data_IF_410913277962
#
_entry.id   IF_410913277962
#
_cell.length_a   1.000
_cell.length_b   1.000
_cell.length_c   1.000
_cell.angle_alpha   90.00
_cell.angle_beta   90.00
_cell.angle_gamma   90.00
#
_symmetry.space_group_name_H-M   'P 1'
#
loop_
_entity.id
_entity.type
_entity.pdbx_description
1 polymer ?
#
# COMPACT_ATOMS: atom_id res chain seq x y z
N UNK A 1 6.21 12.89 -16.19
CA UNK A 1 5.12 12.46 -15.39
C UNK A 1 4.87 11.89 -13.93
N UNK A 2 4.13 12.87 -13.31
CA UNK A 2 3.97 12.66 -11.83
C UNK A 2 3.61 11.82 -11.38
N UNK A 3 3.79 11.30 -9.68
CA UNK A 3 3.19 10.54 -9.12
C UNK A 3 2.26 11.63 -7.78
N UNK A 4 0.36 11.47 -8.25
CA UNK A 4 -0.25 11.92 -7.33
C UNK A 4 0.17 11.97 -6.29
N UNK A 5 0.34 13.46 -5.15
CA UNK A 5 0.75 13.37 -3.60
C UNK A 5 -0.20 12.99 -2.63
N UNK A 6 -1.44 11.99 -3.26
CA UNK A 6 -2.45 11.05 -2.45
C UNK A 6 -1.69 9.55 -2.76
N UNK A 7 -0.93 9.37 -3.63
CA UNK A 7 -0.59 8.23 -3.93
C UNK A 7 1.15 7.97 -3.72
N UNK A 8 1.99 8.62 -2.98
CA UNK A 8 3.12 9.05 -2.40
C UNK A 8 3.16 8.10 -1.26
N UNK A 9 2.25 8.13 -0.61
CA UNK A 9 2.62 6.61 0.78
C UNK A 9 2.18 5.45 0.28
N UNK A 10 1.65 5.18 -0.49
CA UNK A 10 1.63 3.70 -1.44
C UNK A 10 2.92 3.67 -2.61
N UNK A 11 3.45 4.40 -3.02
CA UNK A 11 4.45 4.14 -4.18
C UNK A 11 5.59 2.60 -3.24
N UNK A 12 6.02 2.76 -1.74
CA UNK A 12 7.08 1.06 -1.76
C UNK A 12 5.83 0.35 -1.45
N UNK A 13 4.19 0.17 -1.45
CA UNK A 13 3.73 -0.96 -1.44
C UNK A 13 3.97 -1.66 -2.75
N UNK A 14 4.40 -3.50 -2.59
CA UNK A 14 4.53 -4.40 -3.48
C UNK A 14 3.46 -4.44 -4.09
N UNK A 15 2.06 -4.12 -3.90
CA UNK A 15 0.94 -4.30 -4.33
C UNK A 15 -0.11 -2.96 -4.90
N UNK A 16 0.91 -1.51 -4.40
CA UNK A 16 0.37 -0.25 -5.60
C UNK A 16 0.51 -0.63 -7.13
N UNK A 17 -0.54 -0.46 -7.39
CA UNK A 17 -0.45 -0.16 -8.99
C UNK A 17 -1.15 1.01 -9.07
N UNK A 18 0.12 2.63 -9.75
CA UNK A 18 -0.78 3.73 -9.73
C UNK A 18 -1.76 3.67 -10.98
N UNK A 19 -2.49 4.23 -11.01
CA UNK A 19 -3.43 4.50 -12.31
C UNK A 19 -2.62 5.48 -13.05
N UNK A 20 -3.24 4.79 -14.81
CA UNK A 20 -2.26 5.60 -15.56
C UNK A 20 -0.76 5.47 -15.82
N UNK A 21 -0.12 4.08 -16.48
CA UNK A 21 1.20 4.17 -17.37
C UNK A 21 2.22 5.26 -16.90
N UNK A 22 2.52 5.60 -15.97
CA UNK A 22 3.39 5.90 -15.22
C UNK A 22 4.71 5.60 -14.96
N UNK A 23 4.63 4.18 -14.97
CA UNK A 23 5.94 3.80 -14.89
C UNK A 23 5.73 2.25 -16.05
N UNK A 24 6.88 1.64 -16.74
CA UNK A 24 6.61 0.84 -17.19
C UNK A 24 6.52 -0.25 -16.52
N UNK A 25 6.11 -1.55 -16.56
CA UNK A 25 5.06 -2.92 -15.81
C UNK A 25 5.67 -3.11 -14.80
N UNK A 26 6.84 -2.73 -13.99
CA UNK A 26 7.39 -3.29 -12.86
C UNK A 26 7.19 -2.39 -11.68
N UNK A 27 6.01 -1.90 -11.35
CA UNK A 27 5.62 -1.21 -9.95
C UNK A 27 6.71 -2.33 -9.33
N UNK A 28 6.70 -3.09 -8.42
CA UNK A 28 7.69 -3.81 -7.91
C UNK A 28 8.90 -3.03 -7.73
N UNK A 29 9.72 -2.76 -8.36
CA UNK A 29 10.83 -1.74 -8.84
C UNK A 29 10.93 -0.90 -6.87
N UNK A 30 9.71 -0.04 -6.98
CA UNK A 30 10.18 1.02 -5.54
C UNK A 30 9.72 -0.02 -4.27
N UNK A 31 8.74 -0.98 -4.28
CA UNK A 31 8.49 -1.78 -3.40
C UNK A 31 10.53 -2.57 -3.21
N UNK A 32 10.44 -2.86 -3.89
CA UNK A 32 12.02 -3.60 -3.72
C UNK A 32 13.44 -3.31 -3.18
N UNK A 33 13.49 -1.56 -4.28
CA UNK A 33 14.24 -0.53 -3.91
C UNK A 33 13.88 -0.48 -1.90
N UNK A 34 12.81 -0.12 -1.63
CA UNK A 34 12.90 0.16 -0.68
C UNK A 34 13.06 -1.26 0.71
N UNK A 35 12.42 -2.09 0.33
CA UNK A 35 12.63 -3.49 1.09
C UNK A 35 14.43 -3.77 1.18
N UNK A 36 15.06 -3.31 -0.04
CA UNK A 36 16.39 -3.34 0.10
C UNK A 36 17.26 -2.43 0.69
N UNK A 37 16.86 -1.08 0.59
CA UNK A 37 17.12 0.10 0.94
C UNK A 37 16.83 -0.12 3.12
N UNK A 38 15.96 -1.03 3.44
CA UNK A 38 15.57 -1.20 4.89
C UNK A 38 16.80 -2.40 5.62
N UNK A 39 16.69 -3.38 4.26
CA UNK A 39 17.43 -4.75 4.48
C UNK A 39 19.15 -4.80 4.64
N UNK A 40 19.57 -2.94 4.07
CA UNK A 40 21.04 -2.35 4.27
C UNK A 40 21.28 -1.43 5.59
N UNK A 41 19.89 -0.87 6.65
CA UNK A 41 19.86 -0.22 7.63
C UNK A 41 19.44 1.11 7.27
N UNK A 42 19.22 0.90 5.93
CA UNK A 42 19.29 2.28 5.63
C UNK A 42 17.50 3.10 5.50
N UNK A 43 17.00 4.16 4.78
CA UNK A 43 15.77 4.62 4.32
C UNK A 43 16.04 5.13 2.77
N UNK A 44 14.37 4.54 2.61
CA UNK A 44 14.29 5.45 1.24
C UNK A 44 12.92 6.53 1.25
N UNK A 45 13.24 7.41 0.62
CA UNK A 45 12.07 8.71 0.53
C UNK A 45 11.70 9.12 -1.17
N UNK A 46 10.69 8.58 -1.23
CA UNK A 46 9.73 9.55 -2.97
C UNK A 46 9.26 10.47 -2.63
N UNK A 47 10.05 11.17 -3.83
CA UNK A 47 9.72 13.24 -4.03
C UNK A 47 9.16 12.74 -5.37
N UNK A 48 8.05 13.42 -5.99
CA UNK A 48 7.25 13.50 -6.94
C UNK A 48 7.23 15.01 -7.37
N UNK A 49 7.71 15.51 -8.63
CA UNK A 49 7.80 17.19 -9.02
C UNK A 49 6.71 16.99 -10.36
N UNK A 50 6.65 18.17 -10.95
CA UNK A 50 5.97 17.98 -12.37
C UNK A 50 6.60 17.79 -13.28
N UNK A 51 7.69 17.35 -13.08
CA UNK A 51 8.35 16.84 -14.52
C UNK A 51 9.80 15.69 -14.10
N UNK A 52 9.53 15.12 -12.66
CA UNK A 52 10.62 13.87 -12.75
C UNK A 52 10.21 13.51 -10.74
N UNK A 53 10.21 11.89 -11.21
CA UNK A 53 10.35 10.90 -9.42
C UNK A 53 11.56 10.71 -9.37
N UNK A 54 12.06 11.24 -7.85
CA UNK A 54 13.19 11.40 -7.28
C UNK A 54 12.81 10.27 -6.09
N UNK A 55 13.68 9.31 -6.15
CA UNK A 55 13.79 8.03 -5.29
C UNK A 55 15.11 7.91 -4.51
N UNK A 56 15.41 9.09 -3.60
CA UNK A 56 16.06 8.91 -2.34
C UNK A 56 16.66 7.79 -1.86
N UNK A 57 17.67 7.32 -1.57
CA UNK A 57 18.19 5.93 -0.50
C UNK A 57 19.29 6.56 0.18
N UNK A 58 18.75 6.87 1.58
CA UNK A 58 19.94 7.34 2.53
C UNK A 58 20.30 5.99 3.52
N UNK A 59 22.29 5.63 3.36
CA UNK A 59 22.71 4.58 4.28
C UNK A 59 23.25 5.55 5.28
N UNK A 60 23.33 4.90 6.41
CA UNK A 60 24.43 5.41 7.61
C UNK A 60 25.65 4.71 7.07
N UNK A 61 26.54 5.58 6.60
CA UNK A 61 28.13 4.92 6.69
C UNK A 61 28.56 4.05 7.85
N UNK A 62 28.49 4.10 9.04
CA UNK A 62 28.33 3.21 10.27
C UNK A 62 27.91 2.07 10.56
N UNK A 63 26.74 2.19 9.55
CA UNK A 63 26.11 0.22 9.73
C UNK A 63 26.99 -0.25 7.89
N UNK A 64 27.31 0.34 6.92
CA UNK A 64 27.64 -0.13 6.08
C UNK A 64 28.85 -0.49 6.07
N UNK A 65 30.06 -0.19 7.62
CA UNK A 65 31.28 -0.60 7.26
C UNK A 65 31.27 -2.11 8.39
N UNK A 66 30.67 -2.29 9.01
CA UNK A 66 30.06 -3.48 9.88
C UNK A 66 29.83 -4.45 9.06
N UNK A 67 29.55 -4.91 8.01
CA UNK A 67 28.63 -5.98 7.45
C UNK A 67 30.06 -6.36 6.96
N UNK A 68 30.72 -5.56 6.67
CA UNK A 68 32.76 -6.39 5.80
C UNK A 68 33.37 -7.02 6.20
N UNK A 69 32.56 -7.27 7.95
CA UNK A 69 34.13 -7.63 9.23
C UNK A 69 33.41 -8.61 10.17
N UNK A 70 32.08 -9.02 10.06
CA UNK A 70 32.04 -10.18 11.29
C UNK A 70 31.04 -11.27 10.38
N UNK A 71 32.05 -12.00 9.65
CA UNK A 71 32.08 -13.92 10.21
C UNK A 71 32.67 -13.78 11.22
N UNK A 72 32.45 -14.22 12.95
CA UNK A 72 32.47 -14.55 13.68
C UNK A 72 31.40 -14.33 14.97
N UNK A 73 30.92 -15.49 15.44
CA UNK A 73 30.44 -15.66 17.00
C UNK A 73 30.69 -14.82 18.15
N UNK A 74 29.10 -13.91 18.22
CA UNK A 74 28.50 -13.82 19.60
C UNK A 74 27.49 -12.99 19.44
N UNK A 75 26.46 -14.01 20.33
CA UNK A 75 25.95 -13.27 21.50
C UNK A 75 24.65 -12.10 21.23
N UNK A 76 23.43 -12.16 21.14
CA UNK A 76 22.67 -10.72 21.21
C UNK A 76 22.47 -10.03 21.91
N UNK A 77 23.07 -8.81 22.18
CA UNK A 77 22.50 -7.64 23.23
C UNK A 77 22.32 -6.37 22.42
N UNK A 78 20.79 -6.53 23.27
CA UNK A 78 20.07 -4.98 23.53
C UNK A 78 19.44 -4.67 21.77
N UNK A 79 18.06 -5.12 21.72
CA UNK A 79 16.81 -4.83 21.09
C UNK A 79 16.71 -3.39 21.24
N UNK A 80 17.17 -2.63 20.22
CA UNK A 80 17.24 -1.22 20.25
C UNK A 80 15.61 -1.31 19.55
N UNK A 81 14.97 -0.31 20.26
CA UNK A 81 12.91 -0.36 20.18
C UNK A 81 13.34 -0.23 18.05
N UNK A 82 12.55 -0.35 17.73
CA UNK A 82 12.36 -0.09 16.20
C UNK A 82 11.66 1.55 16.02
N UNK A 83 12.46 2.17 15.31
CA UNK A 83 12.17 3.81 15.03
C UNK A 83 10.39 3.62 14.61
N UNK A 84 10.01 4.29 15.21
CA UNK A 84 8.59 4.55 14.81
C UNK A 84 8.15 4.40 13.61
N UNK A 85 8.84 5.15 13.18
CA UNK A 85 8.31 5.16 11.05
C UNK A 85 8.33 3.71 10.71
N UNK A 86 9.91 2.53 10.89
CA UNK A 86 9.61 1.10 10.83
C UNK A 86 8.38 0.24 11.45
N UNK A 87 8.12 1.18 12.35
CA UNK A 87 6.52 0.11 12.85
C UNK A 87 5.53 0.76 12.53
N UNK A 88 5.08 2.03 12.09
CA UNK A 88 4.67 2.25 11.37
C UNK A 88 4.23 1.81 9.80
N UNK A 89 5.73 1.46 9.27
CA UNK A 89 5.24 0.66 7.71
C UNK A 89 4.90 -0.50 8.33
N UNK A 90 5.39 -1.64 9.27
CA UNK A 90 4.71 -2.96 9.58
C UNK A 90 3.62 -2.83 9.73
N UNK A 91 3.12 -1.60 10.47
CA UNK A 91 1.67 -2.19 10.63
C UNK A 91 0.48 -1.72 9.43
N UNK A 92 0.98 -0.60 8.51
CA UNK A 92 0.52 -0.01 7.39
C UNK A 92 0.16 -1.58 6.67
N UNK A 93 1.40 -2.33 6.50
CA UNK A 93 1.80 -3.22 5.47
C UNK A 93 0.43 -4.20 6.25
N UNK A 94 0.31 -5.03 7.15
CA UNK A 94 -0.32 -5.81 8.15
C UNK A 94 -1.53 -5.28 8.09
N UNK A 95 -1.83 -4.02 7.71
CA UNK A 95 -3.26 -3.44 7.93
C UNK A 95 -4.00 -3.84 6.15
N UNK A 96 -2.98 -3.75 4.83
CA UNK A 96 -2.78 -3.82 3.58
C UNK A 96 -3.34 -5.19 4.13
N UNK A 97 -2.09 -6.26 4.48
CA UNK A 97 -2.55 -7.62 3.94
C UNK A 97 -4.27 -7.88 4.69
N UNK A 98 -4.07 -7.74 5.61
CA UNK A 98 -5.60 -8.44 6.12
C UNK A 98 -6.43 -7.73 5.35
N UNK A 99 -6.86 -6.71 4.96
CA UNK A 99 -7.92 -6.33 3.79
C UNK A 99 -7.90 -6.97 2.78
N UNK A 100 -6.53 -7.17 1.62
CA UNK A 100 -6.46 -7.74 0.90
C UNK A 100 -6.91 -9.57 1.25
N UNK A 101 -6.21 -10.19 2.36
CA UNK A 101 -6.87 -11.72 2.67
C UNK A 101 -8.52 -11.90 2.76
N UNK A 102 -9.19 -10.94 3.27
CA UNK A 102 -11.00 -10.43 3.26
C UNK A 102 -11.51 -9.36 2.18
N UNK A 103 -10.37 -9.66 0.94
CA UNK A 103 -10.94 -8.70 -0.21
C UNK A 103 -12.39 -8.94 -1.05
N UNK A 104 -13.07 -10.20 -0.85
CA UNK A 104 -14.13 -10.51 -1.42
C UNK A 104 -15.21 -10.58 -0.08
N UNK A 105 -14.87 -10.62 0.86
CA UNK A 105 -16.06 -10.98 1.79
C UNK A 105 -16.37 -8.96 1.89
N UNK A 106 -17.93 -8.95 1.45
CA UNK A 106 -18.66 -7.88 1.83
C UNK A 106 -18.42 -7.69 3.43
N UNK A 107 -19.02 -8.41 4.12
CA UNK A 107 -18.90 -8.05 5.44
C UNK A 107 -18.08 -7.68 6.21
N UNK A 108 -16.44 -7.58 5.17
CA UNK A 108 -15.38 -7.02 6.25
C UNK A 108 -15.54 -5.70 6.51
N UNK A 109 -15.37 -5.33 7.52
CA UNK A 109 -15.80 -4.07 7.92
C UNK A 109 -14.81 -3.63 9.06
N UNK A 110 -14.35 -2.69 9.18
CA UNK A 110 -13.28 -1.79 10.55
C UNK A 110 -13.53 -2.79 11.67
N UNK A 111 -14.26 -3.04 12.09
CA UNK A 111 -14.74 -4.22 13.22
C UNK A 111 -14.32 -5.07 12.63
N UNK A 112 -14.31 -5.95 12.37
CA UNK A 112 -13.49 -6.98 11.65
C UNK A 112 -12.00 -7.14 11.62
N UNK A 113 -11.85 -5.37 11.47
CA UNK A 113 -10.15 -5.06 11.01
C UNK A 113 -9.28 -4.41 12.19
N UNK A 114 -10.06 -4.09 13.00
CA UNK A 114 -9.71 -4.27 14.48
C UNK A 114 -9.70 -5.22 15.25
N UNK A 115 -10.61 -6.01 15.04
CA UNK A 115 -10.29 -7.65 15.89
C UNK A 115 -9.27 -8.80 15.15
N UNK A 116 -9.08 -8.98 13.62
CA UNK A 116 -7.68 -9.13 12.80
C UNK A 116 -6.76 -8.73 13.62
N UNK A 117 -6.32 -7.54 13.86
CA UNK A 117 -5.31 -6.80 14.28
C UNK A 117 -5.18 -6.43 15.64
N UNK A 118 -5.83 -6.93 16.58
CA UNK A 118 -6.28 -6.40 18.13
C UNK A 118 -6.14 -5.19 18.62
N UNK A 119 -6.50 -4.59 17.65
CA UNK A 119 -6.23 -3.00 17.46
C UNK A 119 -7.46 -2.76 17.92
N UNK A 120 -7.42 -1.37 19.56
CA UNK A 120 -8.45 -0.54 19.41
C UNK A 120 -9.05 0.32 18.17
N UNK A 121 -9.98 0.59 18.56
CA UNK A 121 -10.75 1.41 17.64
C UNK A 121 -9.85 3.07 17.25
N UNK A 122 -9.88 3.40 18.99
CA UNK A 122 -9.14 4.97 18.85
C UNK A 122 -7.87 4.99 18.19
N UNK A 123 -7.04 3.93 18.61
CA UNK A 123 -5.41 3.08 17.84
C UNK A 123 -5.30 3.15 16.31
N UNK A 124 -6.39 2.38 15.79
CA UNK A 124 -6.39 1.89 14.75
C UNK A 124 -6.73 3.34 13.53
N UNK A 125 -8.04 3.98 14.47
CA UNK A 125 -8.50 4.81 13.31
C UNK A 125 -7.58 6.46 13.07
N UNK A 126 -6.44 6.83 14.42
CA UNK A 126 -5.54 7.42 14.61
C UNK A 126 -4.15 6.81 13.87
N UNK A 127 -3.59 6.00 13.91
CA UNK A 127 -2.65 5.42 12.81
C UNK A 127 -2.88 5.43 11.17
N UNK A 128 -4.23 4.48 10.99
CA UNK A 128 -4.67 4.91 9.51
C UNK A 128 -4.29 6.11 9.24
N UNK A 129 -5.21 7.15 9.92
CA UNK A 129 -5.28 8.37 9.45
C UNK A 129 -4.08 9.20 9.53
N UNK A 130 -2.99 9.03 10.13
CA UNK A 130 -1.88 9.69 10.33
C UNK A 130 -0.74 8.90 9.26
N UNK A 131 -1.15 7.84 8.85
CA UNK A 131 -0.03 6.88 7.66
C UNK A 131 -0.69 7.36 6.18
N UNK A 132 -2.19 7.21 6.67
CA UNK A 132 -2.56 7.07 4.90
C UNK A 132 -3.59 9.11 4.54
N UNK A 133 -3.67 9.84 5.66
CA UNK A 133 -4.53 10.47 4.90
C UNK A 133 -6.01 10.40 5.54
N UNK A 134 -6.43 8.81 5.44
CA UNK A 134 -7.56 8.40 5.23
C UNK A 134 -8.26 8.01 6.31
N UNK A 135 -9.24 7.75 6.72
CA UNK A 135 -10.24 6.87 7.25
C UNK A 135 -10.34 5.23 7.44
N UNK A 136 -10.13 4.79 8.61
CA UNK A 136 -9.95 3.22 8.42
C UNK A 136 -11.01 2.60 7.35
N UNK A 137 -12.21 3.15 6.90
CA UNK A 137 -13.44 2.59 5.96
C UNK A 137 -12.86 3.33 4.74
N UNK A 138 -12.79 4.09 4.64
CA UNK A 138 -11.88 4.98 3.56
C UNK A 138 -10.84 4.24 2.84
N UNK A 139 -10.06 3.89 3.81
CA UNK A 139 -8.89 2.85 3.28
C UNK A 139 -9.47 1.49 3.08
N UNK A 140 -9.89 1.00 3.50
CA UNK A 140 -10.35 -0.74 3.09
C UNK A 140 -10.91 -0.30 1.70
N UNK A 141 -11.82 0.48 1.56
CA UNK A 141 -12.72 1.35 0.46
C UNK A 141 -11.42 1.36 -0.98
N UNK A 142 -10.55 2.09 -0.11
CA UNK A 142 -9.48 2.61 -1.45
C UNK A 142 -8.52 1.16 -1.68
N UNK A 143 -8.24 0.54 -0.78
CA UNK A 143 -7.72 -0.86 -1.55
C UNK A 143 -8.88 -1.57 -2.83
N UNK A 144 -9.94 -2.39 -2.07
CA UNK A 144 -10.91 -2.43 -2.92
C UNK A 144 -11.02 -2.30 -4.25
N UNK A 145 -11.02 -0.57 -4.76
CA UNK A 145 -10.66 -0.13 -6.05
C UNK A 145 -9.80 -0.19 -6.77
N UNK A 146 -8.91 -0.13 -5.59
CA UNK A 146 -7.05 -0.47 -6.72
C UNK A 146 -7.36 -1.98 -6.94
N UNK A 147 -7.79 -2.84 -6.23
CA UNK A 147 -8.01 -4.19 -6.62
C UNK A 147 -8.83 -4.60 -8.09
N UNK A 148 -10.24 -3.96 -8.21
CA UNK A 148 -10.87 -3.52 -8.91
C UNK A 148 -10.47 -2.91 -10.17
N UNK A 149 -9.91 -2.16 -10.10
CA UNK A 149 -9.20 -1.48 -11.49
C UNK A 149 -8.03 -2.42 -11.79
N UNK A 150 -7.19 -3.04 -11.32
CA UNK A 150 -6.21 -4.21 -11.93
C UNK A 150 -7.32 -5.39 -12.37
N UNK A 151 -8.50 -5.88 -11.66
CA UNK A 151 -8.99 -6.49 -12.52
C UNK A 151 -10.06 -6.57 -13.72
N UNK A 152 -10.09 -5.24 -13.68
CA UNK A 152 -10.95 -4.44 -14.62
C UNK A 152 -10.08 -4.44 -15.91
N UNK A 153 -8.77 -4.38 -15.42
CA UNK A 153 -7.64 -4.26 -16.65
C UNK A 153 -7.13 -5.36 -17.41
N UNK A 154 -7.15 -5.89 -16.41
CA UNK A 154 -6.45 -7.38 -17.47
C UNK A 154 -8.12 -8.43 -18.40
N UNK A 155 -8.93 -7.38 -18.38
CA UNK A 155 -10.48 -7.94 -19.11
C UNK A 155 -10.49 -9.25 -19.09
N UNK A 156 -10.68 -9.82 -17.72
CA UNK A 156 -10.66 -11.86 -17.67
C UNK A 156 -11.98 -11.70 -17.28
N UNK A 157 -12.32 -10.48 -16.55
CA UNK A 157 -13.75 -10.47 -15.64
C UNK A 157 -14.92 -9.33 -16.00
N UNK A 158 -16.46 -9.48 -16.14
CA UNK A 158 -17.24 -8.81 -16.47
C UNK A 158 -16.98 -7.44 -14.60
N UNK A 159 -17.86 -6.51 -15.12
CA UNK A 159 -17.37 -5.46 -13.80
C UNK A 159 -18.72 -5.92 -12.95
N UNK A 160 -19.66 -6.44 -13.36
CA UNK A 160 -20.60 -7.65 -12.12
C UNK A 160 -19.72 -8.87 -11.59
N UNK A 161 -18.54 -9.44 -11.94
CA UNK A 161 -17.73 -10.53 -11.26
C UNK A 161 -16.74 -9.40 -10.60
N UNK A 162 -16.22 -8.80 -10.72
CA UNK A 162 -14.95 -7.84 -10.43
C UNK A 162 -15.72 -7.14 -9.04
N UNK A 163 -16.97 -6.57 -9.17
CA UNK A 163 -17.61 -5.88 -7.69
C UNK A 163 -17.91 -7.09 -6.83
N UNK A 164 -17.83 -7.81 -6.91
CA UNK A 164 -18.49 -9.14 -6.13
C UNK A 164 -16.86 -9.63 -5.66
N UNK A 165 -15.75 -10.35 -6.27
CA UNK A 165 -14.43 -10.32 -6.18
C UNK A 165 -13.78 -9.34 -5.12
N UNK A 166 -14.15 -7.92 -5.23
CA UNK A 166 -13.79 -7.14 -4.50
C UNK A 166 -14.83 -6.64 -3.05
N UNK A 167 -15.46 -7.49 -2.98
CA UNK A 167 -16.42 -7.36 -1.71
C UNK A 167 -17.41 -6.33 -1.86
N UNK A 168 -18.13 -6.10 -2.93
CA UNK A 168 -18.88 -4.78 -2.98
C UNK A 168 -20.53 -6.30 -3.55
N UNK A 169 -21.42 -5.78 -2.78
CA UNK A 169 -22.90 -6.16 -3.14
C UNK A 169 -24.08 -5.29 -3.73
N UNK A 170 -24.07 -3.80 -3.91
CA UNK A 170 -24.39 -3.81 -4.77
C UNK A 170 -23.98 -2.74 -5.73
N UNK A 171 -24.36 -2.74 -7.15
CA UNK A 171 -23.90 -2.43 -8.64
C UNK A 171 -23.64 -0.66 -8.72
N UNK A 172 -25.02 -0.24 -7.97
CA UNK A 172 -24.90 1.30 -8.25
C UNK A 172 -23.78 1.79 -7.20
N UNK A 173 -24.02 1.40 -6.12
CA UNK A 173 -22.81 1.69 -5.18
C UNK A 173 -21.06 2.03 -5.48
N UNK A 174 -20.71 0.42 -6.05
CA UNK A 174 -19.61 0.32 -6.87
C UNK A 174 -19.46 0.78 -7.62
N UNK A 175 -20.16 1.33 -8.64
CA UNK A 175 -19.80 2.20 -9.77
C UNK A 175 -19.84 3.73 -9.59
N UNK A 176 -20.40 3.88 -8.59
CA UNK A 176 -20.37 5.60 -8.08
C UNK A 176 -18.94 5.51 -7.54
N UNK A 177 -18.28 4.49 -6.72
CA UNK A 177 -17.29 5.19 -5.57
C UNK A 177 -16.26 4.56 -6.77
N UNK A 178 -16.22 4.33 -7.92
CA UNK A 178 -15.14 3.59 -8.95
C UNK A 178 -15.06 5.34 -9.80
N UNK A 179 -16.19 5.34 -10.05
CA UNK A 179 -16.18 6.51 -10.69
C UNK A 179 -15.54 8.08 -10.13
N UNK A 180 -16.13 7.94 -8.43
CA UNK A 180 -15.42 8.92 -7.78
C UNK A 180 -13.81 9.25 -7.58
N UNK A 181 -13.41 7.47 -7.89
CA UNK A 181 -12.14 7.60 -7.18
C UNK A 181 -11.14 7.44 -9.44
N UNK A 182 -11.59 6.89 -10.23
CA UNK A 182 -10.71 6.96 -10.95
C UNK A 182 -11.48 8.01 -12.07
N UNK A 183 -12.29 8.45 -12.15
CA UNK A 183 -13.07 9.89 -13.00
C UNK A 183 -14.02 9.04 -14.16
N UNK A 184 -13.75 7.69 -14.21
CA UNK A 184 -14.64 7.16 -15.10
C UNK A 184 -15.71 6.30 -14.67
N UNK A 185 -15.97 5.63 -15.79
CA UNK A 185 -16.84 4.35 -15.16
C UNK A 185 -16.22 2.93 -15.07
N UNK A 186 -16.62 2.07 -13.90
CA UNK A 186 -15.68 0.52 -14.42
C UNK A 186 -15.74 0.28 -15.83
N UNK A 187 -17.31 0.80 -16.25
CA UNK A 187 -17.13 -0.19 -17.65
C UNK A 187 -16.41 0.31 -19.02
N UNK A 188 -16.11 2.13 -19.09
CA UNK A 188 -15.24 2.24 -19.55
C UNK A 188 -13.68 2.31 -19.49
N UNK A 189 -13.78 2.05 -18.25
CA UNK A 189 -12.17 1.57 -17.43
C UNK A 189 -11.64 0.13 -18.24
N UNK A 190 -12.73 -0.67 -18.34
CA UNK A 190 -12.36 -2.18 -18.76
C UNK A 190 -12.13 -2.13 -20.15
N UNK A 191 -12.62 -1.04 -21.17
CA UNK A 191 -12.09 -0.94 -22.20
C UNK A 191 -11.20 -0.47 -22.65
N UNK A 192 -10.68 0.50 -22.27
CA UNK A 192 -9.51 1.35 -22.46
C UNK A 192 -7.41 0.56 -21.83
#
# INVERSE_FOLDING_TARGET
KTIAQNDLPFVFNRYYRMPDNIMPADTNTFALVHEFAELQGGASVVHSDDNQIVVTMAFDPAQTASAASQHSDSTPTAFKEPDADSADARLLAKITDTVEAHIADSDFNVTRLQESLGLGSKLLYRKVKQMTGKTPIEFIRHIRMQRAAIMLREGRFSVSEVMYMVGFSNSSYFSKVFQKTYGITPAEYSRG
#
